data_IF_918022656851
#
_entry.id   IF_918022656851
#
_cell.length_a   1.000
_cell.length_b   1.000
_cell.length_c   1.000
_cell.angle_alpha   90.00
_cell.angle_beta   90.00
_cell.angle_gamma   90.00
#
_symmetry.space_group_name_H-M   'P 1'
#
loop_
_entity.id
_entity.type
_entity.pdbx_description
1 polymer ?
#
# COMPACT_ATOMS: atom_id res chain seq x y z
N UNK A 1 22.31 6.98 -35.68
CA UNK A 1 21.92 5.68 -36.61
C UNK A 1 19.89 5.36 -36.48
N UNK A 2 19.65 5.41 -35.26
CA UNK A 2 18.00 5.00 -35.67
C UNK A 2 17.11 5.81 -36.12
N UNK A 3 17.87 7.36 -35.60
CA UNK A 3 17.77 8.55 -36.20
C UNK A 3 17.22 8.75 -37.13
N UNK A 4 18.57 8.60 -37.98
CA UNK A 4 17.87 8.85 -39.65
C UNK A 4 17.35 7.21 -40.42
N UNK A 5 17.02 6.49 -39.65
CA UNK A 5 15.63 5.63 -40.19
C UNK A 5 14.32 6.28 -39.45
N UNK A 6 14.03 6.83 -38.42
CA UNK A 6 13.04 7.09 -38.18
C UNK A 6 12.61 8.44 -38.55
N UNK A 7 14.17 9.51 -39.81
CA UNK A 7 13.53 10.41 -40.12
C UNK A 7 13.31 10.25 -42.23
N UNK A 8 13.80 8.78 -42.30
CA UNK A 8 13.57 8.71 -43.63
C UNK A 8 12.26 7.57 -43.65
N UNK A 9 11.39 7.33 -42.79
CA UNK A 9 10.02 6.32 -42.81
C UNK A 9 9.01 7.42 -42.25
N UNK A 10 9.27 8.57 -41.76
CA UNK A 10 8.19 9.47 -40.95
C UNK A 10 7.80 10.71 -42.19
N UNK A 11 8.61 10.68 -42.66
CA UNK A 11 8.09 11.90 -43.79
C UNK A 11 8.49 13.48 -42.97
N UNK A 12 8.11 14.25 -43.76
CA UNK A 12 8.59 16.04 -43.29
C UNK A 12 7.07 16.10 -41.84
N UNK A 13 6.03 15.39 -41.69
CA UNK A 13 5.32 15.88 -40.68
C UNK A 13 5.89 14.85 -39.55
N UNK A 14 6.34 14.18 -39.79
CA UNK A 14 6.68 12.82 -38.57
C UNK A 14 7.53 13.97 -37.83
N UNK A 15 9.31 13.90 -38.92
CA UNK A 15 10.10 14.99 -38.45
C UNK A 15 9.53 16.08 -37.10
N UNK A 16 8.80 16.69 -37.78
CA UNK A 16 8.12 18.14 -37.35
C UNK A 16 7.56 17.69 -35.74
N UNK A 17 7.12 16.57 -35.75
CA UNK A 17 6.34 15.75 -34.65
C UNK A 17 7.31 15.23 -33.33
N UNK A 18 8.60 14.76 -33.94
CA UNK A 18 9.40 14.56 -32.84
C UNK A 18 10.48 15.47 -32.75
N UNK A 19 10.86 16.60 -33.78
CA UNK A 19 11.30 17.59 -33.20
C UNK A 19 10.19 18.62 -31.87
N UNK A 20 9.16 18.51 -32.02
CA UNK A 20 7.63 18.78 -31.11
C UNK A 20 8.20 17.85 -29.38
N UNK A 21 8.24 16.75 -29.82
CA UNK A 21 8.81 15.63 -28.77
C UNK A 21 9.93 15.91 -27.84
N UNK A 22 10.83 16.48 -28.66
CA UNK A 22 12.59 16.49 -28.12
C UNK A 22 12.58 17.58 -27.62
N UNK A 23 11.45 18.74 -28.15
CA UNK A 23 11.40 20.09 -27.76
C UNK A 23 10.72 20.30 -26.17
N UNK A 24 9.37 19.48 -25.96
CA UNK A 24 8.82 19.15 -24.93
C UNK A 24 9.16 17.83 -24.31
N UNK A 25 9.91 17.40 -24.32
CA UNK A 25 10.98 15.60 -23.46
C UNK A 25 10.89 15.82 -21.69
N UNK A 26 11.46 16.81 -21.41
CA UNK A 26 11.17 17.39 -20.20
C UNK A 26 10.19 17.86 -19.31
N UNK A 27 9.23 18.17 -19.98
CA UNK A 27 7.93 18.86 -19.69
C UNK A 27 7.10 17.34 -19.78
N UNK A 28 6.75 16.70 -20.65
CA UNK A 28 6.16 15.18 -20.45
C UNK A 28 6.68 14.01 -19.75
N UNK A 29 8.07 14.03 -19.57
CA UNK A 29 8.39 13.11 -18.53
C UNK A 29 8.67 14.03 -17.13
N UNK A 30 8.59 15.25 -17.06
CA UNK A 30 8.27 15.53 -15.97
C UNK A 30 6.79 15.48 -15.42
N UNK A 31 5.64 15.09 -16.34
CA UNK A 31 4.13 15.02 -16.04
C UNK A 31 4.00 13.95 -15.69
N UNK A 32 4.66 12.85 -16.28
CA UNK A 32 4.41 11.36 -15.83
C UNK A 32 5.42 10.76 -14.60
N UNK A 33 6.27 11.90 -14.34
CA UNK A 33 7.13 11.63 -12.74
C UNK A 33 6.25 12.02 -11.80
N UNK A 34 5.49 13.79 -12.16
CA UNK A 34 4.10 13.94 -11.17
C UNK A 34 3.29 13.01 -10.87
N UNK A 35 2.73 12.45 -11.42
CA UNK A 35 1.62 11.29 -11.88
C UNK A 35 2.71 10.06 -11.05
N UNK A 36 3.55 9.14 -11.25
CA UNK A 36 4.03 8.13 -10.77
C UNK A 36 4.32 8.57 -8.82
N UNK A 37 4.98 9.89 -9.05
CA UNK A 37 4.98 10.80 -7.61
C UNK A 37 3.37 10.68 -7.30
N UNK A 38 2.68 11.29 -7.41
CA UNK A 38 1.24 11.06 -7.14
C UNK A 38 0.10 9.61 -6.64
N UNK A 39 0.72 9.01 -7.44
CA UNK A 39 0.32 7.44 -7.76
C UNK A 39 0.61 6.70 -6.37
N UNK A 40 2.40 7.12 -5.74
CA UNK A 40 3.20 6.50 -4.83
C UNK A 40 2.36 6.92 -3.49
N UNK A 41 2.12 8.70 -3.79
CA UNK A 41 1.82 8.91 -2.21
C UNK A 41 -0.10 8.47 -2.39
N UNK A 42 -0.74 8.05 -3.53
CA UNK A 42 -1.57 7.64 -3.12
C UNK A 42 -1.77 6.08 -2.27
N UNK A 43 -0.83 5.11 -2.76
CA UNK A 43 -1.12 4.20 -2.56
C UNK A 43 -0.50 3.72 -0.95
N UNK A 44 0.32 5.08 -0.60
CA UNK A 44 1.08 4.83 0.89
C UNK A 44 -0.54 5.63 1.47
N UNK A 45 -1.20 6.70 1.52
CA UNK A 45 -2.33 6.46 2.05
C UNK A 45 -3.43 5.54 1.86
N UNK A 46 -3.68 5.11 0.96
CA UNK A 46 -4.39 3.57 0.93
C UNK A 46 -4.13 2.48 2.61
N UNK A 47 -2.58 2.39 1.85
CA UNK A 47 -1.87 1.50 3.21
C UNK A 47 -2.72 2.05 4.66
N UNK A 48 -2.64 3.50 4.39
CA UNK A 48 -2.83 3.73 6.12
C UNK A 48 -4.08 3.80 5.98
N UNK A 49 -5.13 3.47 5.22
CA UNK A 49 -6.90 3.76 5.59
C UNK A 49 -6.44 1.76 5.82
N UNK A 50 -6.05 1.19 5.03
CA UNK A 50 -5.84 -0.55 5.13
C UNK A 50 -5.76 -0.72 6.84
N UNK A 51 -4.22 -0.28 7.51
CA UNK A 51 -3.89 -0.43 8.82
C UNK A 51 -4.98 0.05 10.01
N UNK A 52 -5.27 1.40 9.53
CA UNK A 52 -6.66 1.68 10.48
C UNK A 52 -8.04 0.20 10.78
N UNK A 53 -8.32 0.01 9.24
CA UNK A 53 -9.05 -0.98 9.52
C UNK A 53 -8.80 -2.33 10.15
N UNK A 54 -7.00 -2.75 9.99
CA UNK A 54 -7.17 -3.85 10.48
C UNK A 54 -6.89 -4.02 12.17
N UNK A 55 -6.02 -2.52 12.31
CA UNK A 55 -6.24 -2.65 13.73
C UNK A 55 -7.51 -2.24 14.48
N UNK A 56 -8.14 -1.78 14.20
CA UNK A 56 -9.56 -1.21 14.37
C UNK A 56 -10.44 -2.90 14.71
N UNK A 57 -10.35 -3.30 13.45
CA UNK A 57 -11.00 -5.15 13.58
C UNK A 57 -10.45 -6.10 14.54
N UNK A 58 -9.10 -5.81 15.26
CA UNK A 58 -8.63 -6.30 15.93
C UNK A 58 -8.97 -5.83 17.21
N UNK A 59 -8.96 -4.52 17.69
CA UNK A 59 -9.25 -4.23 19.02
C UNK A 59 -10.65 -4.51 19.06
N UNK A 60 -11.59 -4.32 18.19
CA UNK A 60 -12.90 -4.79 18.51
C UNK A 60 -13.47 -5.97 18.59
N UNK A 61 -12.76 -7.14 17.54
CA UNK A 61 -13.34 -8.12 17.05
C UNK A 61 -12.10 -9.44 17.20
N UNK A 62 -11.17 -8.83 17.94
CA UNK A 62 -9.78 -10.23 18.29
C UNK A 62 -10.32 -11.62 18.59
N UNK A 63 -11.31 -11.89 19.39
CA UNK A 63 -11.30 -13.02 19.59
C UNK A 63 -12.36 -14.12 18.64
N UNK A 64 -12.88 -13.23 17.73
CA UNK A 64 -13.59 -13.32 16.54
C UNK A 64 -12.80 -13.61 15.53
N UNK A 65 -11.66 -13.19 15.26
CA UNK A 65 -10.45 -13.45 14.30
C UNK A 65 -10.28 -14.70 14.43
N UNK A 66 -9.83 -14.67 15.90
CA UNK A 66 -8.47 -15.81 15.98
C UNK A 66 -9.35 -17.32 15.43
N UNK A 67 -8.42 -17.46 14.95
CA UNK A 67 -8.90 -19.01 13.91
C UNK A 67 -10.07 -19.10 12.98
N UNK A 68 -10.46 -17.71 12.17
CA UNK A 68 -10.82 -18.12 11.20
C UNK A 68 -10.27 -17.86 10.11
N UNK A 69 -11.01 -18.57 8.91
CA UNK A 69 -9.88 -18.62 7.48
C UNK A 69 -10.94 -17.68 6.96
N UNK A 70 -10.05 -16.98 5.52
CA UNK A 70 -10.11 -15.78 4.93
C UNK A 70 -11.95 -15.98 4.14
N UNK A 71 -12.28 -16.70 3.70
CA UNK A 71 -13.77 -16.68 3.63
C UNK A 71 -14.67 -16.65 5.38
N UNK A 72 -14.04 -17.07 6.12
CA UNK A 72 -15.22 -16.40 7.47
C UNK A 72 -14.80 -15.36 7.31
N UNK A 73 -14.16 -14.80 7.41
CA UNK A 73 -13.18 -13.10 8.07
C UNK A 73 -14.13 -12.58 6.28
N UNK A 74 -14.09 -12.93 5.41
CA UNK A 74 -14.99 -12.09 4.40
C UNK A 74 -16.56 -11.91 4.64
N UNK A 75 -16.90 -13.06 4.93
CA UNK A 75 -18.36 -13.41 5.92
C UNK A 75 -19.05 -12.43 6.48
N UNK A 76 -17.92 -12.47 7.73
CA UNK A 76 -18.33 -11.81 8.45
C UNK A 76 -18.14 -10.36 8.39
N UNK A 77 -17.45 -9.74 7.72
CA UNK A 77 -17.44 -8.65 7.18
C UNK A 77 -17.71 -7.92 6.43
N UNK A 78 -19.00 -8.53 5.25
CA UNK A 78 -20.15 -8.04 5.34
C UNK A 78 -21.64 -8.00 5.77
N UNK A 79 -21.72 -8.40 7.16
CA UNK A 79 -22.42 -8.33 8.55
C UNK A 79 -21.81 -7.31 9.64
N UNK A 80 -20.21 -6.47 8.77
CA UNK A 80 -20.21 -5.71 10.39
C UNK A 80 -20.14 -4.41 9.85
N UNK A 81 -20.43 -3.23 10.44
CA UNK A 81 -20.47 -1.99 10.12
C UNK A 81 -18.87 -1.44 10.23
N UNK A 82 -18.29 -1.09 9.46
CA UNK A 82 -17.17 -0.49 9.24
C UNK A 82 -16.88 0.99 9.11
N UNK A 83 -16.06 1.37 10.18
CA UNK A 83 -16.06 3.08 10.44
C UNK A 83 -15.23 3.73 9.02
N UNK A 84 -16.28 3.62 8.23
CA UNK A 84 -15.46 4.10 6.58
C UNK A 84 -14.98 5.62 7.00
N UNK A 85 -15.55 6.58 8.00
CA UNK A 85 -15.70 7.87 7.79
C UNK A 85 -14.07 8.31 8.43
N UNK A 86 -14.12 7.54 10.21
CA UNK A 86 -12.77 7.35 10.54
C UNK A 86 -11.55 7.07 9.69
N UNK A 87 -11.76 6.49 8.71
CA UNK A 87 -10.85 5.53 7.78
C UNK A 87 -10.49 6.51 7.46
N UNK A 88 -11.02 6.72 6.43
CA UNK A 88 -11.02 8.33 5.93
C UNK A 88 -10.47 9.43 6.72
N UNK A 89 -10.43 10.04 8.00
CA UNK A 89 -10.09 11.31 8.49
C UNK A 89 -8.22 10.71 8.74
N UNK A 90 -8.14 9.59 9.14
CA UNK A 90 -6.90 9.45 9.17
C UNK A 90 -5.88 9.23 8.19
N UNK A 91 -6.64 9.53 6.61
CA UNK A 91 -5.61 9.60 5.59
C UNK A 91 -4.77 11.02 5.01
N UNK A 92 -4.05 12.08 5.00
CA UNK A 92 -3.91 12.61 4.92
C UNK A 92 -4.42 13.63 3.79
N UNK A 93 -4.26 12.65 2.70
CA UNK A 93 -4.04 13.17 0.87
C UNK A 93 -5.60 12.77 0.53
N UNK A 94 -5.92 13.70 -0.65
CA UNK A 94 -7.42 13.52 -1.13
C UNK A 94 -7.60 12.40 -2.08
N UNK A 95 -6.64 11.63 -2.19
CA UNK A 95 -6.57 10.52 -3.20
C UNK A 95 -5.96 9.29 -2.58
N UNK A 96 -6.00 8.22 -2.76
CA UNK A 96 -6.38 6.79 -3.01
C UNK A 96 -5.84 5.85 -3.87
N UNK A 97 -5.02 4.66 -3.96
CA UNK A 97 -4.70 4.25 -5.30
C UNK A 97 -4.49 2.99 -4.47
N UNK A 98 -5.56 1.59 -5.21
CA UNK A 98 -5.36 0.25 -4.55
C UNK A 98 -4.04 -0.11 -5.21
N UNK A 99 -3.23 -0.84 -4.37
CA UNK A 99 -2.37 -1.79 -4.82
C UNK A 99 -2.05 -2.23 -6.02
N UNK A 100 -3.00 -3.06 -6.78
CA UNK A 100 -3.10 -3.17 -8.13
C UNK A 100 -3.19 -2.22 -9.28
N UNK A 101 -3.34 -1.24 -8.82
CA UNK A 101 -3.52 -0.26 -9.71
C UNK A 101 -2.81 0.79 -9.64
N UNK A 102 -3.15 1.47 -11.25
CA UNK A 102 -2.58 3.12 -11.59
C UNK A 102 -3.61 4.40 -11.04
N UNK A 103 -4.27 3.61 -11.15
CA UNK A 103 -5.82 4.69 -10.80
C UNK A 103 -6.08 5.30 -10.08
N UNK A 104 -6.17 6.95 -9.81
CA UNK A 104 -6.30 7.85 -8.80
C UNK A 104 -7.59 7.56 -8.56
N UNK A 105 -7.79 7.52 -7.08
CA UNK A 105 -9.30 7.69 -6.57
C UNK A 105 -9.53 8.88 -5.81
N UNK A 106 -10.43 9.70 -5.69
CA UNK A 106 -11.11 10.71 -4.47
C UNK A 106 -11.48 10.33 -3.18
N UNK A 107 -10.84 10.44 -2.39
CA UNK A 107 -11.40 9.84 -0.53
C UNK A 107 -12.68 10.09 -0.77
N UNK A 108 -13.49 9.37 -0.84
CA UNK A 108 -14.95 9.31 -0.47
C UNK A 108 -15.17 8.11 0.12
N UNK A 109 -16.46 7.76 0.66
CA UNK A 109 -16.53 6.67 1.34
C UNK A 109 -17.11 5.98 0.22
N UNK A 110 -17.86 6.20 -0.82
CA UNK A 110 -18.67 5.37 -1.70
C UNK A 110 -17.27 4.85 -3.10
N UNK A 111 -16.69 5.51 -3.13
CA UNK A 111 -15.00 5.25 -3.68
C UNK A 111 -14.12 3.86 -2.92
N UNK A 112 -14.25 4.59 -1.96
CA UNK A 112 -13.34 3.48 -0.58
C UNK A 112 -14.18 2.12 -0.37
N UNK A 113 -15.26 2.29 -0.41
CA UNK A 113 -16.42 0.63 -0.06
C UNK A 113 -16.07 0.33 -1.45
N UNK A 114 -15.97 0.45 -2.96
CA UNK A 114 -15.74 0.08 -4.09
C UNK A 114 -13.74 -0.84 -4.34
N UNK A 115 -13.23 0.04 -3.58
CA UNK A 115 -11.98 -0.43 -3.75
C UNK A 115 -11.44 -1.12 -2.88
N UNK A 116 -12.00 -1.09 -1.23
CA UNK A 116 -11.91 -2.22 -0.15
C UNK A 116 -12.72 -3.32 -0.47
N UNK A 117 -12.75 -4.51 -0.89
CA UNK A 117 -13.33 -5.51 -0.98
C UNK A 117 -13.73 -6.10 0.78
N UNK A 118 -14.17 -7.25 0.87
CA UNK A 118 -14.24 -7.82 2.33
C UNK A 118 -13.01 -8.93 1.81
N UNK A 119 -12.96 -8.99 0.75
CA UNK A 119 -11.54 -10.25 0.50
C UNK A 119 -10.45 -9.45 0.89
N UNK A 120 -9.95 -8.23 -0.04
CA UNK A 120 -8.53 -7.44 0.19
C UNK A 120 -8.88 -7.24 1.85
N UNK A 121 -9.83 -7.31 2.71
CA UNK A 121 -9.97 -6.27 3.86
C UNK A 121 -9.21 -7.69 4.75
N UNK A 122 -9.77 -9.20 4.60
CA UNK A 122 -9.41 -10.57 4.95
C UNK A 122 -8.23 -10.70 5.06
N UNK A 123 -7.79 -10.27 3.72
CA UNK A 123 -6.15 -10.91 3.42
C UNK A 123 -5.06 -9.82 4.12
N UNK A 124 -5.40 -8.40 3.87
CA UNK A 124 -5.11 -7.25 4.93
C UNK A 124 -4.68 -7.74 6.45
N UNK A 125 -6.19 -8.37 7.07
CA UNK A 125 -5.80 -8.90 8.52
C UNK A 125 -5.44 -10.08 9.13
N UNK A 126 -5.21 -10.92 8.16
CA UNK A 126 -4.42 -12.46 7.93
C UNK A 126 -2.86 -11.94 7.74
N UNK A 127 -2.25 -11.17 6.69
CA UNK A 127 -1.11 -10.42 6.34
C UNK A 127 -0.54 -9.80 7.58
N UNK A 128 -1.45 -8.96 8.26
CA UNK A 128 -1.13 -8.16 9.40
C UNK A 128 -1.13 -9.52 10.73
N UNK A 129 -1.31 -10.47 10.92
CA UNK A 129 -1.10 -10.85 11.68
C UNK A 129 0.33 -11.60 11.83
N UNK A 130 0.60 -12.18 10.44
CA UNK A 130 2.16 -12.84 10.71
C UNK A 130 3.12 -12.05 10.67
N UNK A 131 2.73 -10.68 10.15
CA UNK A 131 4.28 -9.58 10.23
C UNK A 131 4.27 -9.28 11.66
N UNK A 132 2.94 -9.04 12.37
CA UNK A 132 3.16 -8.37 14.10
C UNK A 132 3.92 -10.15 14.65
N UNK A 133 3.21 -10.85 14.43
CA UNK A 133 4.03 -12.41 14.47
C UNK A 133 5.63 -12.90 14.87
N UNK A 134 6.14 -12.21 13.25
CA UNK A 134 7.56 -12.20 13.34
C UNK A 134 8.30 -11.12 14.28
N UNK A 135 7.68 -10.00 14.15
CA UNK A 135 8.08 -8.70 15.10
C UNK A 135 8.38 -9.35 16.06
N UNK A 136 7.49 -9.60 17.31
CA UNK A 136 7.31 -10.16 18.45
C UNK A 136 8.22 -11.19 18.44
N UNK A 137 8.40 -12.25 17.87
CA UNK A 137 9.78 -13.33 17.77
C UNK A 137 11.04 -12.72 17.36
N UNK A 138 11.24 -11.65 17.05
CA UNK A 138 12.41 -11.17 16.63
C UNK A 138 12.99 -10.22 18.22
N UNK A 139 11.95 -9.32 18.68
CA UNK A 139 11.74 -8.90 19.97
C UNK A 139 12.20 -9.62 20.93
N UNK A 140 11.45 -10.62 20.97
CA UNK A 140 12.19 -11.95 22.32
C UNK A 140 13.30 -12.27 21.90
N UNK A 141 13.74 -12.50 20.61
CA UNK A 141 14.86 -12.94 20.40
C UNK A 141 16.18 -12.33 21.05
N UNK A 142 15.93 -10.82 20.96
CA UNK A 142 17.02 -9.87 21.15
C UNK A 142 17.14 -9.63 22.64
N UNK A 143 15.75 -9.41 23.30
CA UNK A 143 15.86 -10.08 24.77
C UNK A 143 16.84 -10.65 25.36
N UNK A 144 16.25 -12.28 24.66
CA UNK A 144 16.84 -13.46 25.58
C UNK A 144 18.11 -13.35 25.36
N UNK A 145 19.08 -12.65 24.23
CA UNK A 145 20.22 -12.82 23.58
C UNK A 145 21.11 -11.63 24.17
N UNK A 146 20.56 -10.10 24.92
CA UNK A 146 20.70 -9.85 26.19
C UNK A 146 20.82 -9.97 27.34
N UNK A 147 19.97 -11.20 27.68
CA UNK A 147 20.31 -11.55 28.47
C UNK A 147 20.96 -13.17 29.22
N UNK A 148 21.39 -13.59 28.08
CA UNK A 148 22.09 -14.32 28.03
C UNK A 148 23.84 -14.09 28.21
N UNK A 149 24.42 -13.09 27.70
CA UNK A 149 25.62 -12.11 27.79
C UNK A 149 25.75 -11.31 29.15
N UNK A 150 24.65 -10.93 30.05
CA UNK A 150 24.75 -10.54 31.59
C UNK A 150 25.00 -11.91 32.40
N UNK A 151 24.35 -13.22 32.01
CA UNK A 151 24.72 -14.25 33.05
C UNK A 151 25.90 -14.97 32.80
N UNK A 152 26.86 -14.67 31.46
CA UNK A 152 28.25 -15.26 31.94
C UNK A 152 29.28 -14.14 32.25
N UNK A 153 28.95 -13.26 32.51
CA UNK A 153 29.34 -11.86 33.07
C UNK A 153 30.08 -12.45 34.39
N UNK A 154 28.58 -13.27 35.12
CA UNK A 154 28.69 -12.93 36.61
C UNK A 154 28.83 -14.14 37.03
N UNK A 155 29.73 -15.33 36.13
CA UNK A 155 30.32 -16.65 36.53
C UNK A 155 31.87 -16.72 36.39
N UNK A 156 32.16 -15.86 36.48
CA UNK A 156 33.80 -15.79 36.46
C UNK A 156 34.50 -14.80 37.76
N UNK A 157 33.59 -14.13 38.83
CA UNK A 157 34.30 -14.02 40.15
C UNK A 157 33.92 -14.92 41.17
#
# INVERSE_FOLDING_TARGET
>A
MIDAIIRSMIGSWGNWLLDQYLAHALWVNGLLLGYAFLVVLARRNFKMILQFFVVHLREKYAPQLKNRDREQISRFLTRVSLPWQQALAHAPFPFFSPSNSIRLYLKTEAALKRAVSPEILAEAVITGQSFMKSEQLSARKKKSAVNSKHSSVNSQK
#
